data_IF_644128344233
#
_entry.id   IF_644128344233
#
_cell.length_a   1.000
_cell.length_b   1.000
_cell.length_c   1.000
_cell.angle_alpha   90.00
_cell.angle_beta   90.00
_cell.angle_gamma   90.00
#
_symmetry.space_group_name_H-M   'P 1'
#
loop_
_entity.id
_entity.type
_entity.pdbx_description
1 polymer ?
#
# COMPACT_ATOMS: atom_id res chain seq x y z
N UNK A 1 -23.81 37.23 -0.25
CA UNK A 1 -24.05 36.43 0.76
C UNK A 1 -23.62 34.97 1.12
N UNK A 2 -22.72 34.22 0.71
CA UNK A 2 -22.36 32.94 0.17
C UNK A 2 -21.68 32.35 0.71
N UNK A 3 -22.12 31.23 1.44
CA UNK A 3 -21.24 30.26 2.25
C UNK A 3 -20.75 29.26 1.88
N UNK A 4 -19.09 29.27 1.71
CA UNK A 4 -18.13 28.57 0.97
C UNK A 4 -18.34 27.34 2.25
N UNK A 5 -18.44 26.10 2.05
CA UNK A 5 -18.47 24.86 2.67
C UNK A 5 -17.36 24.31 2.49
N UNK A 6 -15.97 24.80 3.18
CA UNK A 6 -14.70 24.43 3.01
C UNK A 6 -14.71 23.11 3.56
N UNK A 7 -15.18 21.71 3.34
CA UNK A 7 -15.16 20.52 3.94
C UNK A 7 -13.84 20.20 3.93
N UNK A 8 -12.99 20.70 5.46
CA UNK A 8 -11.82 20.17 5.33
C UNK A 8 -11.30 18.69 5.14
N UNK A 9 -11.24 18.17 3.88
CA UNK A 9 -10.58 16.59 3.34
C UNK A 9 -8.98 16.74 4.84
N UNK A 10 -9.71 16.25 6.58
CA UNK A 10 -8.77 15.20 7.08
C UNK A 10 -8.30 14.30 6.29
N UNK A 11 -7.34 14.24 5.57
CA UNK A 11 -6.74 12.88 5.00
C UNK A 11 -6.03 12.03 5.72
N UNK A 12 -6.93 10.97 6.25
CA UNK A 12 -7.26 10.56 7.64
C UNK A 12 -6.42 9.36 7.33
N UNK A 13 -5.13 8.89 8.22
CA UNK A 13 -3.62 7.73 7.74
C UNK A 13 -4.42 6.58 7.14
N UNK A 14 -5.63 6.40 7.85
CA UNK A 14 -6.84 5.20 7.20
C UNK A 14 -6.84 5.24 6.21
N UNK A 15 -7.16 6.36 5.01
CA UNK A 15 -7.76 6.14 3.71
C UNK A 15 -6.77 5.80 3.14
N UNK A 16 -5.72 6.70 3.31
CA UNK A 16 -4.08 6.65 2.56
C UNK A 16 -3.61 5.11 2.20
N UNK A 17 -4.10 4.31 3.25
CA UNK A 17 -3.85 2.86 3.76
C UNK A 17 -4.84 1.90 2.86
N UNK A 18 -5.90 2.76 3.02
CA UNK A 18 -7.61 1.62 2.08
C UNK A 18 -7.03 1.61 0.65
N UNK A 19 -6.55 3.03 0.42
CA UNK A 19 -6.03 3.17 -1.28
C UNK A 19 -4.74 2.77 -2.14
N UNK A 20 -4.01 2.56 -1.05
CA UNK A 20 -2.74 1.79 -1.09
C UNK A 20 -2.96 0.44 -1.37
N UNK A 21 -4.04 -0.40 -0.53
CA UNK A 21 -4.02 -1.51 -0.75
C UNK A 21 -4.53 -2.11 -1.74
N UNK A 22 -5.70 -1.27 -2.07
CA UNK A 22 -6.31 -1.29 -3.23
C UNK A 22 -5.71 -1.31 -4.25
N UNK A 23 -4.96 -0.25 -4.52
CA UNK A 23 -4.00 -0.14 -6.26
C UNK A 23 -2.67 -1.56 -6.25
N UNK A 24 -2.53 -2.28 -4.34
CA UNK A 24 -1.53 -3.20 -4.84
C UNK A 24 -2.48 -4.35 -4.78
N UNK A 25 -3.49 -4.36 -4.70
CA UNK A 25 -4.78 -5.87 -5.27
C UNK A 25 -4.40 -5.39 -6.71
N UNK A 26 -5.17 -4.60 -7.41
CA UNK A 26 -5.28 -4.52 -8.77
C UNK A 26 -4.29 -4.60 -9.48
N UNK A 27 -2.70 -4.28 -8.96
CA UNK A 27 -1.51 -4.38 -9.50
C UNK A 27 -0.91 -5.55 -9.78
N UNK A 28 -1.42 -6.74 -8.53
CA UNK A 28 -0.90 -7.98 -8.97
C UNK A 28 -1.78 -8.18 -10.04
N UNK A 29 -2.97 -8.58 -9.64
CA UNK A 29 -4.08 -9.34 -10.71
C UNK A 29 -3.67 -8.93 -12.06
N UNK A 30 -3.61 -7.73 -12.42
CA UNK A 30 -3.21 -6.97 -13.99
C UNK A 30 -1.79 -7.93 -13.89
N UNK A 31 -0.77 -7.68 -13.46
CA UNK A 31 0.56 -8.84 -13.48
C UNK A 31 0.34 -10.17 -13.95
N UNK A 32 -0.56 -10.71 -13.31
CA UNK A 32 -0.62 -12.26 -13.23
C UNK A 32 -1.83 -12.15 -14.80
N UNK A 33 -2.60 -11.72 -14.92
CA UNK A 33 -3.30 -11.68 -16.29
C UNK A 33 -2.47 -11.19 -17.41
N UNK A 34 -1.83 -10.34 -17.11
CA UNK A 34 -0.76 -10.26 -18.43
C UNK A 34 0.52 -11.30 -18.60
N UNK A 35 1.00 -11.67 -17.84
CA UNK A 35 2.11 -13.04 -17.75
C UNK A 35 1.07 -14.33 -18.41
N UNK A 36 -0.32 -14.34 -17.93
CA UNK A 36 -1.14 -15.56 -18.56
C UNK A 36 -1.22 -14.76 -20.09
N UNK A 37 -2.01 -14.05 -20.44
CA UNK A 37 -1.61 -13.33 -21.80
C UNK A 37 -0.41 -13.87 -22.52
N UNK A 38 0.61 -13.19 -22.36
CA UNK A 38 2.02 -13.17 -22.95
C UNK A 38 2.29 -14.77 -23.11
N UNK A 39 2.64 -15.33 -21.82
CA UNK A 39 2.85 -17.18 -21.65
C UNK A 39 2.02 -17.88 -21.77
N UNK A 40 0.53 -17.84 -22.42
CA UNK A 40 -0.11 -18.47 -22.61
C UNK A 40 -0.31 -19.83 -21.90
N UNK A 41 0.24 -20.63 -20.59
CA UNK A 41 0.62 -21.30 -19.10
C UNK A 41 0.24 -20.55 -18.18
N UNK A 42 -0.79 -21.03 -17.41
CA UNK A 42 -1.28 -21.03 -16.06
C UNK A 42 -0.29 -21.17 -15.12
N UNK A 43 0.71 -22.25 -15.17
CA UNK A 43 2.14 -22.33 -14.73
C UNK A 43 2.85 -21.01 -14.30
N UNK A 44 3.37 -20.47 -15.44
CA UNK A 44 3.96 -19.50 -15.17
C UNK A 44 3.64 -18.39 -15.04
N UNK A 45 2.33 -18.15 -14.86
CA UNK A 45 1.38 -17.22 -14.82
C UNK A 45 1.00 -17.13 -12.95
N UNK A 46 0.95 -17.63 -12.35
CA UNK A 46 1.45 -18.27 -11.24
C UNK A 46 2.36 -17.85 -10.71
N UNK A 47 3.44 -18.21 -10.92
CA UNK A 47 4.85 -18.38 -10.49
C UNK A 47 5.26 -16.55 -10.62
N UNK A 48 5.10 -16.19 -11.47
CA UNK A 48 5.48 -14.78 -11.99
C UNK A 48 4.19 -13.85 -10.53
N UNK A 49 3.06 -14.25 -10.50
CA UNK A 49 1.93 -13.66 -9.30
C UNK A 49 2.56 -13.76 -8.18
N UNK A 50 3.24 -15.37 -7.90
CA UNK A 50 3.53 -15.21 -6.33
C UNK A 50 4.81 -14.97 -6.42
N UNK A 51 5.39 -14.68 -7.24
CA UNK A 51 7.06 -13.98 -6.85
C UNK A 51 6.68 -12.61 -6.41
N UNK A 52 5.65 -12.31 -7.23
CA UNK A 52 5.33 -10.48 -6.83
C UNK A 52 5.06 -9.96 -5.91
N UNK A 53 4.07 -11.51 -5.44
CA UNK A 53 3.23 -11.05 -4.30
C UNK A 53 4.59 -11.17 -2.81
N UNK A 54 4.89 -12.52 -2.69
CA UNK A 54 6.33 -12.74 -1.79
C UNK A 54 7.17 -11.19 -1.77
N UNK A 55 7.40 -11.27 -2.95
CA UNK A 55 7.83 -10.00 -3.00
C UNK A 55 7.59 -8.53 -2.32
N UNK A 56 6.47 -8.51 -2.57
CA UNK A 56 5.81 -7.00 -2.03
C UNK A 56 5.57 -7.32 -0.87
N UNK A 57 5.27 -8.85 -0.04
CA UNK A 57 5.29 -8.37 1.27
C UNK A 57 6.38 -8.65 2.00
N UNK A 58 7.27 -9.04 1.38
CA UNK A 58 8.51 -9.22 2.04
C UNK A 58 9.40 -7.94 2.38
N UNK A 59 9.26 -6.72 0.90
CA UNK A 59 9.59 -5.42 0.81
C UNK A 59 8.37 -4.57 2.16
N UNK A 60 7.23 -4.77 2.11
CA UNK A 60 6.39 -4.31 3.28
C UNK A 60 6.75 -3.86 4.40
N UNK A 61 7.28 -5.71 4.62
CA UNK A 61 7.20 -6.04 5.99
C UNK A 61 8.96 -5.25 6.55
N UNK A 62 9.22 -5.78 5.78
CA UNK A 62 11.04 -4.92 5.19
C UNK A 62 11.16 -3.34 5.90
N UNK A 63 10.39 -2.97 4.93
CA UNK A 63 9.81 -1.31 4.68
C UNK A 63 9.56 -1.17 6.29
N UNK A 64 8.27 -1.38 6.94
CA UNK A 64 7.86 -0.87 7.92
C UNK A 64 9.05 -1.63 8.89
N UNK A 65 9.60 -2.41 9.56
CA UNK A 65 10.67 -2.47 10.23
C UNK A 65 11.81 -1.44 10.55
N UNK A 66 12.17 -1.24 8.90
CA UNK A 66 13.57 -0.40 8.68
C UNK A 66 12.71 1.05 8.92
N UNK A 67 11.37 1.58 8.49
CA UNK A 67 10.62 2.58 9.14
C UNK A 67 10.36 2.71 10.56
N UNK A 68 10.02 1.41 11.45
CA UNK A 68 10.69 1.87 13.00
C UNK A 68 11.85 1.84 13.70
N UNK A 69 12.80 1.41 12.60
CA UNK A 69 14.21 1.49 12.98
C UNK A 69 14.42 2.91 12.63
N UNK A 70 14.11 3.96 11.55
CA UNK A 70 14.02 5.16 11.60
C UNK A 70 13.23 5.81 12.49
N UNK A 71 13.52 6.75 13.71
CA UNK A 71 13.11 7.15 14.49
C UNK A 71 12.36 8.83 14.18
N UNK A 72 11.30 8.82 12.63
CA UNK A 72 11.04 10.26 12.19
C UNK A 72 9.70 10.17 12.58
N UNK A 73 9.30 11.35 13.42
CA UNK A 73 8.29 12.25 13.78
C UNK A 73 7.70 11.52 14.81
N UNK A 74 8.80 10.77 15.63
CA UNK A 74 7.85 10.44 17.32
C UNK A 74 7.60 12.06 18.03
N UNK A 75 6.31 12.60 17.88
CA UNK A 75 5.94 13.54 18.75
C UNK A 75 5.68 12.85 20.17
N UNK A 76 6.36 12.95 21.49
CA UNK A 76 6.18 12.53 22.22
C UNK A 76 5.25 13.95 22.93
N UNK A 77 4.18 13.52 23.30
CA UNK A 77 3.06 14.39 23.46
C UNK A 77 3.49 14.35 25.18
N UNK A 78 3.86 15.92 25.75
CA UNK A 78 4.23 15.78 27.24
C UNK A 78 3.07 16.37 27.87
N UNK A 79 2.02 15.35 28.60
CA UNK A 79 0.89 15.78 29.02
C UNK A 79 1.06 15.91 30.56
N UNK A 80 1.32 17.61 30.37
CA UNK A 80 1.27 18.13 31.91
C UNK A 80 -0.22 18.12 32.73
N UNK A 81 -0.32 17.79 33.89
CA UNK A 81 -1.58 17.68 34.65
C UNK A 81 -0.92 18.56 35.46
#
# INVERSE_FOLDING_TARGET
MASTNTKSIVDTHRRSLVKSLSWRITATVITTLISWYITGTWAMALSIGSIEFLSKLLLYYGHERLWELIAFGKKTYDYQI
#
